data_IF_593117498777
#
_entry.id   IF_593117498777
#
_cell.length_a   1.000
_cell.length_b   1.000
_cell.length_c   1.000
_cell.angle_alpha   90.00
_cell.angle_beta   90.00
_cell.angle_gamma   90.00
#
_symmetry.space_group_name_H-M   'P 1'
#
loop_
_entity.id
_entity.type
_entity.pdbx_description
1 polymer ?
#
# COMPACT_ATOMS: atom_id res chain seq x y z
N UNK A 1 -1.89 -1.24 42.59
CA UNK A 1 -2.03 -2.39 41.71
C UNK A 1 -1.57 -1.57 40.54
N UNK A 2 -0.23 -2.59 39.80
CA UNK A 2 -0.37 -1.62 38.67
C UNK A 2 -1.01 -2.83 37.75
N UNK A 3 -1.22 -2.34 36.42
CA UNK A 3 -2.26 -2.90 35.34
C UNK A 3 -1.71 -2.39 34.04
N UNK A 4 -1.69 -3.15 33.01
CA UNK A 4 -1.54 -2.83 31.76
C UNK A 4 -2.93 -3.62 31.03
N UNK A 5 -2.74 -2.19 29.91
CA UNK A 5 -4.08 -2.18 29.39
C UNK A 5 -4.12 -1.91 27.76
N UNK A 6 -5.28 -2.21 27.33
CA UNK A 6 -5.23 -1.66 25.75
C UNK A 6 -6.77 -1.18 25.09
N UNK A 7 -7.15 -0.74 23.98
CA UNK A 7 -8.30 0.23 23.63
C UNK A 7 -9.25 -1.39 23.41
N UNK A 8 -10.64 -0.88 23.54
CA UNK A 8 -11.48 -2.02 23.05
C UNK A 8 -11.88 -1.77 21.49
N UNK A 9 -12.09 -3.28 21.23
CA UNK A 9 -11.67 -4.06 20.03
C UNK A 9 -10.24 -4.28 19.97
N UNK A 10 -9.79 -4.96 20.71
CA UNK A 10 -8.15 -5.48 21.23
C UNK A 10 -8.10 -6.25 19.93
N UNK A 11 -6.76 -5.94 19.16
CA UNK A 11 -6.36 -6.76 18.07
C UNK A 11 -5.23 -8.10 18.20
N UNK A 12 -4.37 -8.28 17.49
CA UNK A 12 -3.83 -9.16 17.81
C UNK A 12 -2.13 -7.89 17.98
N UNK A 13 -2.14 -7.03 17.59
CA UNK A 13 -0.96 -6.04 18.31
C UNK A 13 -1.33 -5.46 19.16
N UNK A 14 -2.51 -4.94 20.00
CA UNK A 14 -3.20 -4.73 20.90
C UNK A 14 -2.94 -6.16 21.94
N UNK A 15 -2.93 -7.46 21.98
CA UNK A 15 -3.21 -8.34 22.79
C UNK A 15 -1.72 -8.58 22.77
N UNK A 16 -1.02 -8.38 21.68
CA UNK A 16 1.03 -8.70 21.85
C UNK A 16 1.35 -7.79 23.21
N UNK A 17 0.97 -6.72 22.63
CA UNK A 17 1.77 -5.10 23.17
C UNK A 17 1.39 -6.14 24.85
N UNK A 18 -0.39 -5.71 25.32
CA UNK A 18 -0.51 -6.54 26.26
C UNK A 18 0.54 -7.50 27.13
N UNK A 19 0.49 -8.44 26.16
CA UNK A 19 1.54 -9.76 27.04
C UNK A 19 3.16 -9.15 27.14
N UNK A 20 3.86 -8.73 26.61
CA UNK A 20 5.10 -8.10 26.05
C UNK A 20 4.72 -7.27 27.03
N UNK A 21 4.15 -6.16 27.54
CA UNK A 21 3.75 -5.29 28.80
C UNK A 21 4.34 -5.91 29.87
N UNK A 22 3.96 -7.22 30.15
CA UNK A 22 3.77 -8.31 31.44
C UNK A 22 4.99 -8.84 31.87
N UNK A 23 5.82 -8.71 30.72
CA UNK A 23 6.92 -9.07 30.62
C UNK A 23 8.36 -8.10 31.17
N UNK A 24 7.80 -6.59 30.66
CA UNK A 24 8.40 -5.34 30.65
C UNK A 24 8.31 -4.96 32.42
N UNK A 25 7.01 -5.18 32.97
CA UNK A 25 6.93 -4.80 34.05
C UNK A 25 6.22 -5.45 35.13
N UNK A 26 7.48 -6.27 35.42
CA UNK A 26 6.87 -7.84 36.35
C UNK A 26 6.19 -7.28 37.70
N UNK A 27 5.00 -8.53 38.04
CA UNK A 27 3.86 -8.07 39.06
C UNK A 27 2.65 -7.43 38.53
N UNK A 28 2.83 -6.80 37.31
CA UNK A 28 1.83 -5.97 36.78
C UNK A 28 0.72 -7.24 36.26
N UNK A 29 -0.53 -7.10 36.39
CA UNK A 29 -1.91 -7.84 35.71
C UNK A 29 -2.02 -6.81 34.65
N UNK A 30 -1.76 -7.90 33.36
CA UNK A 30 -2.68 -7.34 32.01
C UNK A 30 -4.02 -7.49 31.90
N UNK A 31 -4.66 -6.65 31.73
CA UNK A 31 -6.04 -6.53 31.39
C UNK A 31 -7.33 -6.38 30.19
N UNK A 32 -7.64 -7.29 29.70
CA UNK A 32 -7.91 -7.26 28.42
C UNK A 32 -9.49 -6.42 28.26
N UNK A 33 -9.82 -5.37 27.56
CA UNK A 33 -11.39 -4.89 26.83
C UNK A 33 -11.93 -6.21 27.19
N UNK A 34 -13.43 -6.02 27.40
CA UNK A 34 -14.60 -6.83 26.93
C UNK A 34 -15.00 -7.35 25.37
N UNK A 35 -14.38 -6.23 24.60
CA UNK A 35 -14.51 -6.27 23.04
C UNK A 35 -13.34 -6.66 22.34
N UNK A 36 -13.07 -8.00 22.34
CA UNK A 36 -12.07 -8.30 21.38
C UNK A 36 -12.10 -8.46 20.07
N UNK A 37 -11.41 -8.77 18.77
CA UNK A 37 -11.45 -8.99 17.20
C UNK A 37 -11.63 -10.53 17.74
N UNK A 38 -12.34 -10.80 16.63
CA UNK A 38 -13.34 -12.36 16.55
C UNK A 38 -11.91 -13.49 16.57
N UNK A 39 -10.72 -13.38 15.57
CA UNK A 39 -9.39 -13.84 15.53
C UNK A 39 -8.90 -14.05 16.57
N UNK A 40 -8.50 -13.04 17.57
CA UNK A 40 -8.19 -12.66 19.01
C UNK A 40 -8.98 -13.20 20.11
N UNK A 41 -10.36 -13.34 19.71
CA UNK A 41 -11.13 -14.17 20.55
C UNK A 41 -10.65 -15.62 19.92
N UNK A 42 -10.87 -16.09 19.04
CA UNK A 42 -10.41 -17.77 18.62
C UNK A 42 -8.94 -17.85 19.58
N UNK A 43 -8.16 -16.83 18.78
CA UNK A 43 -7.13 -17.36 19.82
C UNK A 43 -7.24 -17.61 21.24
N UNK A 44 -7.44 -16.97 22.09
CA UNK A 44 -7.48 -16.85 23.72
C UNK A 44 -8.26 -17.77 24.06
N UNK A 45 -9.49 -18.57 22.97
CA UNK A 45 -10.09 -20.07 23.38
C UNK A 45 -9.54 -21.04 23.92
N UNK A 46 -8.46 -20.84 23.17
CA UNK A 46 -7.09 -21.92 23.33
C UNK A 46 -6.26 -21.82 24.39
N UNK A 47 -5.55 -20.14 23.73
CA UNK A 47 -4.02 -19.68 24.64
C UNK A 47 -3.94 -18.55 26.08
N UNK A 48 -5.47 -18.72 26.41
CA UNK A 48 -5.77 -17.43 27.74
C UNK A 48 -5.22 -17.97 29.06
N UNK A 49 -4.84 -19.24 29.56
CA UNK A 49 -4.26 -19.56 30.37
C UNK A 49 -3.30 -19.34 30.72
N UNK A 50 -2.50 -19.52 29.33
CA UNK A 50 -1.05 -18.94 29.65
C UNK A 50 -0.73 -17.50 29.63
N UNK A 51 -1.33 -16.71 28.82
CA UNK A 51 -0.87 -15.57 28.75
C UNK A 51 -0.94 -14.80 29.43
N UNK A 52 -1.69 -15.23 30.95
CA UNK A 52 -1.57 -14.53 32.40
C UNK A 52 -2.55 -13.04 32.06
N UNK A 53 -3.26 -13.35 31.06
CA UNK A 53 -4.73 -11.74 31.42
C UNK A 53 -5.58 -11.95 32.10
N UNK A 54 -6.37 -10.96 32.24
CA UNK A 54 -7.22 -11.06 33.11
C UNK A 54 -8.64 -10.32 32.37
N UNK A 55 -10.18 -10.26 32.21
CA UNK A 55 -10.84 -10.00 31.49
C UNK A 55 -11.25 -8.50 32.81
N UNK A 56 -11.26 -7.63 31.91
CA UNK A 56 -11.36 -6.13 32.72
C UNK A 56 -12.78 -5.98 33.26
N UNK A 57 -13.86 -6.90 33.35
CA UNK A 57 -14.98 -7.25 34.29
C UNK A 57 -14.84 -7.64 35.43
N UNK A 58 -13.66 -8.69 35.72
CA UNK A 58 -13.07 -9.28 36.88
C UNK A 58 -11.88 -8.34 37.48
N UNK A 59 -12.10 -7.05 37.24
CA UNK A 59 -11.14 -6.00 37.59
C UNK A 59 -11.63 -4.98 38.67
N UNK A 60 -10.80 -4.90 39.81
CA UNK A 60 -11.58 -3.33 40.86
C UNK A 60 -10.46 -2.39 40.09
N UNK A 61 -11.02 -1.40 39.60
CA UNK A 61 -10.55 -0.15 39.15
C UNK A 61 -10.45 1.31 40.53
N UNK A 62 -10.86 0.31 41.41
CA UNK A 62 -10.44 1.26 42.40
C UNK A 62 -9.07 0.88 43.12
N UNK A 63 -8.52 0.23 42.93
CA UNK A 63 -7.25 -0.71 43.49
C UNK A 63 -6.36 -0.24 42.46
N UNK A 64 -6.38 0.25 40.98
CA UNK A 64 -5.76 0.54 40.47
C UNK A 64 -4.17 2.00 40.97
N UNK A 65 -3.21 1.72 41.62
CA UNK A 65 -2.23 2.68 41.29
C UNK A 65 -0.96 3.30 40.27
N UNK A 66 -0.81 2.19 39.52
CA UNK A 66 -0.24 2.86 37.84
C UNK A 66 -0.71 2.00 36.94
N UNK A 67 -0.91 2.38 35.75
CA UNK A 67 -1.49 2.05 34.30
C UNK A 67 -0.56 1.83 33.34
N UNK A 68 0.11 0.64 32.50
CA UNK A 68 1.03 0.96 31.62
C UNK A 68 -0.31 0.59 30.34
N UNK A 69 -1.02 2.07 29.49
CA UNK A 69 -1.55 1.87 28.12
C UNK A 69 -0.96 1.52 26.96
N UNK A 70 -0.83 0.21 26.46
CA UNK A 70 -0.35 0.12 25.22
C UNK A 70 -1.19 -0.16 23.93
N UNK A 71 -0.89 0.42 23.01
CA UNK A 71 -1.68 0.56 21.47
C UNK A 71 -2.59 1.04 21.56
N UNK A 72 -2.48 2.68 22.27
CA UNK A 72 -3.79 3.43 22.56
C UNK A 72 -3.10 4.67 23.23
N UNK A 73 -3.55 6.03 22.50
CA UNK A 73 -3.26 7.18 23.22
C UNK A 73 -4.31 8.06 23.94
N UNK A 74 -5.43 7.48 23.88
CA UNK A 74 -6.66 8.08 23.99
C UNK A 74 -7.91 7.33 25.21
N UNK A 75 -7.86 7.88 25.88
CA UNK A 75 -8.84 7.63 27.28
C UNK A 75 -9.83 6.72 26.97
N UNK A 76 -10.91 7.76 25.61
CA UNK A 76 -12.11 6.57 25.43
C UNK A 76 -12.11 5.87 24.68
N UNK A 77 -10.72 4.98 24.04
CA UNK A 77 -10.72 4.05 23.73
C UNK A 77 -10.42 2.62 24.75
N UNK A 78 -10.31 3.37 26.30
CA UNK A 78 -10.43 2.02 27.32
C UNK A 78 -11.68 1.46 27.76
N UNK A 79 -11.90 0.54 27.81
CA UNK A 79 -12.76 0.48 28.79
C UNK A 79 -13.44 -0.01 30.11
N UNK A 80 -14.81 1.36 29.75
CA UNK A 80 -14.78 2.01 31.04
C UNK A 80 -13.39 2.51 32.30
N UNK A 81 -12.93 2.94 31.72
CA UNK A 81 -11.67 3.70 32.51
C UNK A 81 -11.29 4.65 32.63
N UNK A 82 -12.54 5.45 32.41
CA UNK A 82 -12.54 6.96 31.96
C UNK A 82 -12.59 7.77 33.86
N UNK A 83 -12.75 6.84 34.86
CA UNK A 83 -12.53 7.49 36.13
C UNK A 83 -11.36 6.99 36.12
N UNK A 84 -10.34 6.63 35.42
CA UNK A 84 -8.81 7.13 36.25
C UNK A 84 -8.04 7.92 35.39
N UNK A 85 -8.56 8.48 34.73
CA UNK A 85 -8.09 9.93 33.75
C UNK A 85 -8.02 11.02 35.17
N UNK A 86 -9.15 11.07 36.11
CA UNK A 86 -9.04 11.80 37.29
C UNK A 86 -8.72 12.01 38.44
N UNK A 87 -8.02 10.38 38.39
CA UNK A 87 -7.51 9.76 39.66
C UNK A 87 -6.26 10.24 40.09
N UNK A 88 -6.19 11.44 41.28
CA UNK A 88 -4.91 11.62 41.90
C UNK A 88 -3.83 10.67 42.28
N UNK A 89 -2.29 10.86 41.80
CA UNK A 89 -1.46 10.00 42.41
C UNK A 89 -1.36 8.75 40.69
N UNK A 90 -2.56 8.80 40.17
CA UNK A 90 -2.22 7.51 38.92
C UNK A 90 -1.03 8.01 38.33
N UNK A 91 -0.08 6.78 38.30
CA UNK A 91 1.08 6.60 37.68
C UNK A 91 0.57 6.32 36.04
N UNK A 92 1.14 6.99 35.06
CA UNK A 92 0.45 6.61 33.45
C UNK A 92 1.79 6.67 32.91
N UNK A 93 1.91 5.02 32.29
CA UNK A 93 3.01 4.88 31.21
C UNK A 93 2.39 4.78 29.83
N UNK A 94 2.85 4.80 28.86
CA UNK A 94 2.17 5.11 27.58
C UNK A 94 3.18 4.23 26.14
N UNK A 95 2.26 3.11 25.54
CA UNK A 95 3.45 2.47 24.86
C UNK A 95 2.58 2.37 23.37
N UNK A 96 2.85 3.43 22.44
CA UNK A 96 2.38 3.49 21.33
C UNK A 96 2.62 3.85 19.76
N UNK A 97 2.43 3.73 18.46
CA UNK A 97 2.76 4.23 17.56
C UNK A 97 1.34 5.21 17.12
N UNK A 98 0.66 5.04 17.06
CA UNK A 98 -0.20 6.42 16.87
C UNK A 98 0.13 7.83 17.29
N UNK A 99 0.68 8.57 16.05
CA UNK A 99 0.48 10.00 16.29
C UNK A 99 -0.51 11.01 16.44
N UNK A 100 -1.62 10.86 15.94
CA UNK A 100 -2.74 12.08 16.16
C UNK A 100 -3.54 11.10 17.52
N UNK A 101 -4.60 12.51 17.85
CA UNK A 101 -5.81 12.26 18.66
C UNK A 101 -5.31 11.43 20.18
N UNK A 102 -4.37 11.83 20.58
CA UNK A 102 -3.90 11.56 22.26
C UNK A 102 -4.68 12.63 23.06
N UNK A 103 -4.87 11.88 24.12
CA UNK A 103 -5.62 12.43 25.01
C UNK A 103 -5.37 11.66 26.68
N UNK A 104 -4.45 11.23 26.50
CA UNK A 104 -3.69 10.78 28.34
C UNK A 104 -2.27 11.24 28.28
N UNK A 105 -2.21 11.80 29.01
CA UNK A 105 -1.27 12.80 29.90
C UNK A 105 -0.50 11.77 30.33
N UNK A 106 0.92 11.08 30.03
CA UNK A 106 1.50 9.72 30.66
C UNK A 106 2.77 10.34 31.35
N UNK A 107 2.87 10.04 32.41
CA UNK A 107 4.62 10.67 32.91
C UNK A 107 5.72 9.51 32.39
N UNK A 108 5.29 9.14 31.51
CA UNK A 108 6.43 8.12 31.11
C UNK A 108 5.83 7.53 29.12
N UNK A 109 6.12 7.97 28.19
CA UNK A 109 5.62 8.03 26.90
C UNK A 109 6.93 7.60 25.88
N UNK A 110 6.71 5.92 25.35
CA UNK A 110 6.80 5.56 23.97
C UNK A 110 6.54 5.33 23.34
N UNK A 111 6.74 6.69 22.41
CA UNK A 111 5.40 6.67 21.23
C UNK A 111 6.64 7.14 19.91
N UNK A 112 6.29 6.34 18.92
CA UNK A 112 7.57 6.48 17.94
C UNK A 112 7.02 5.78 16.47
N UNK A 113 7.12 6.36 15.24
CA UNK A 113 6.30 5.60 14.21
C UNK A 113 6.69 4.36 13.94
N UNK A 114 6.15 3.38 13.90
CA UNK A 114 6.65 2.16 13.53
C UNK A 114 5.45 1.45 13.25
N UNK A 115 5.49 0.31 12.35
CA UNK A 115 4.51 -0.47 11.94
C UNK A 115 3.45 -1.17 12.65
N UNK A 116 4.07 -1.36 14.36
CA UNK A 116 3.27 -1.97 14.82
C UNK A 116 3.51 -1.61 16.17
N UNK A 117 2.70 -1.74 17.61
CA UNK A 117 2.81 -0.92 18.58
C UNK A 117 4.12 -1.93 19.37
N UNK A 118 3.49 -3.52 19.29
CA UNK A 118 4.34 -3.93 19.63
C UNK A 118 6.06 -4.16 19.62
N UNK A 119 6.30 -3.86 18.58
CA UNK A 119 7.32 -3.40 17.73
C UNK A 119 8.49 -2.27 19.26
N UNK A 120 7.75 -1.44 19.28
CA UNK A 120 8.39 -0.45 20.57
C UNK A 120 9.03 -1.57 22.14
N UNK A 121 7.80 -2.29 22.37
CA UNK A 121 8.01 -2.97 23.30
C UNK A 121 9.03 -4.23 23.14
N UNK A 122 9.35 -4.81 22.14
CA UNK A 122 10.08 -6.00 21.63
C UNK A 122 12.01 -5.47 21.80
N UNK A 123 11.39 -4.62 20.73
CA UNK A 123 12.81 -3.91 21.07
C UNK A 123 13.26 -3.44 22.71
N UNK A 124 12.86 -3.01 23.42
CA UNK A 124 12.54 -2.86 25.07
C UNK A 124 12.85 -4.29 25.52
N UNK A 125 12.24 -5.34 25.36
CA UNK A 125 12.40 -6.54 25.85
C UNK A 125 13.95 -7.42 25.52
N UNK A 126 14.42 -7.11 24.32
CA UNK A 126 15.02 -7.59 23.71
C UNK A 126 16.78 -6.87 24.25
N UNK A 127 16.32 -5.53 24.13
CA UNK A 127 17.64 -4.39 25.18
C UNK A 127 18.24 -4.94 26.37
N UNK A 128 16.66 -5.70 26.96
CA UNK A 128 17.01 -6.18 28.65
C UNK A 128 17.10 -7.94 28.50
N UNK A 129 17.58 -8.19 27.53
CA UNK A 129 17.77 -9.70 27.46
C UNK A 129 16.57 -10.30 27.82
N UNK A 130 15.03 -9.82 27.68
CA UNK A 130 14.31 -10.86 28.56
C UNK A 130 13.46 -12.35 27.76
N UNK A 131 13.30 -13.17 28.34
CA UNK A 131 13.36 -14.86 27.42
C UNK A 131 12.07 -15.01 27.27
N UNK A 132 11.92 -15.19 25.91
CA UNK A 132 10.63 -15.53 25.38
C UNK A 132 10.61 -16.75 24.78
N UNK A 133 8.81 -17.37 25.27
CA UNK A 133 9.17 -18.73 24.74
C UNK A 133 8.49 -18.83 23.25
N UNK A 134 8.17 -19.97 22.47
CA UNK A 134 8.01 -19.94 20.92
C UNK A 134 6.81 -19.73 20.58
N UNK A 135 6.13 -19.67 22.09
CA UNK A 135 4.40 -19.39 21.87
C UNK A 135 4.33 -17.90 21.94
N UNK A 136 5.01 -17.25 23.07
CA UNK A 136 5.38 -15.17 23.00
C UNK A 136 5.56 -15.16 21.84
N UNK A 137 6.65 -15.44 21.15
CA UNK A 137 7.13 -15.58 19.65
C UNK A 137 6.26 -15.16 18.75
N UNK A 138 5.37 -16.34 18.51
CA UNK A 138 4.43 -16.47 17.99
C UNK A 138 3.16 -15.83 17.64
N UNK A 139 2.75 -14.81 19.35
CA UNK A 139 1.92 -14.05 19.46
C UNK A 139 2.45 -12.69 18.74
N UNK A 140 3.55 -12.20 19.34
CA UNK A 140 4.21 -11.20 18.61
C UNK A 140 4.43 -11.17 17.78
N UNK A 141 4.60 -12.21 16.83
CA UNK A 141 4.63 -12.18 15.19
C UNK A 141 3.46 -11.91 14.72
N UNK A 142 2.42 -12.31 15.18
CA UNK A 142 0.75 -12.24 15.21
C UNK A 142 0.55 -10.44 15.11
N UNK A 143 1.06 -10.02 16.42
CA UNK A 143 0.77 -8.63 16.10
C UNK A 143 1.76 -7.42 15.45
N UNK A 144 2.75 -7.67 15.21
CA UNK A 144 3.56 -7.43 13.88
C UNK A 144 2.79 -7.55 12.79
N UNK A 145 2.59 -8.52 12.44
CA UNK A 145 1.87 -9.01 10.98
C UNK A 145 0.67 -8.70 10.81
N UNK A 146 -0.28 -8.65 11.61
CA UNK A 146 -1.82 -8.08 11.64
C UNK A 146 -1.62 -6.95 11.25
N UNK A 147 -0.91 -6.07 11.88
CA UNK A 147 -1.01 -4.55 11.79
C UNK A 147 0.17 -4.12 10.70
N UNK A 148 1.49 -4.53 10.00
CA UNK A 148 1.76 -4.69 9.31
C UNK A 148 1.40 -5.03 7.87
N UNK A 149 0.59 -5.52 7.43
CA UNK A 149 -0.13 -6.47 6.80
C UNK A 149 0.87 -7.24 5.82
N UNK A 150 1.61 -8.25 7.21
CA UNK A 150 2.69 -8.94 6.77
C UNK A 150 3.95 -7.99 6.31
N UNK A 151 4.13 -7.20 6.68
CA UNK A 151 5.41 -6.10 6.51
C UNK A 151 4.97 -5.64 4.54
N UNK A 152 4.15 -5.61 4.48
CA UNK A 152 3.08 -4.35 3.06
C UNK A 152 2.91 -3.09 2.86
N UNK A 153 2.67 -2.86 4.03
CA UNK A 153 2.07 -1.57 4.51
C UNK A 153 2.92 -0.80 4.16
N UNK A 154 2.82 0.60 3.16
CA UNK A 154 3.21 2.12 3.60
C UNK A 154 4.30 2.23 5.08
N UNK A 155 2.95 2.38 6.02
CA UNK A 155 3.63 2.66 7.49
C UNK A 155 4.93 1.44 8.25
N UNK A 156 5.48 0.29 7.25
CA UNK A 156 6.18 -0.70 8.07
C UNK A 156 7.57 0.27 8.28
N UNK A 157 8.41 -0.32 8.97
CA UNK A 157 9.54 0.11 9.26
C UNK A 157 10.97 -0.79 9.04
N UNK A 158 12.18 -0.82 9.22
CA UNK A 158 13.44 -1.86 9.22
C UNK A 158 13.34 -2.43 10.77
N UNK A 159 12.46 -1.49 11.71
CA UNK A 159 12.29 -2.12 13.05
C UNK A 159 11.53 -3.23 13.11
N UNK A 160 9.98 -3.12 12.31
CA UNK A 160 9.25 -3.84 12.57
C UNK A 160 10.03 -4.95 11.69
N UNK A 161 10.57 -5.64 10.89
CA UNK A 161 11.42 -6.33 9.93
C UNK A 161 12.12 -7.42 10.81
N UNK A 162 13.23 -6.35 11.87
CA UNK A 162 14.18 -6.90 12.31
C UNK A 162 13.51 -7.28 13.85
N UNK A 163 12.50 -6.91 14.31
CA UNK A 163 11.99 -7.71 15.54
C UNK A 163 11.02 -9.13 14.75
N UNK A 164 10.50 -9.01 13.62
CA UNK A 164 10.00 -9.86 12.93
C UNK A 164 11.11 -11.56 12.83
N UNK A 165 12.56 -10.96 12.26
CA UNK A 165 13.92 -11.37 12.24
C UNK A 165 13.64 -12.14 13.82
N UNK A 166 13.58 -11.78 14.94
CA UNK A 166 14.47 -12.13 16.16
C UNK A 166 13.16 -13.40 16.23
N UNK A 167 11.84 -12.82 16.17
CA UNK A 167 10.75 -13.51 16.28
C UNK A 167 11.19 -15.14 16.35
N UNK A 168 11.12 -14.90 14.76
CA UNK A 168 11.79 -16.33 14.10
C UNK A 168 12.84 -17.11 14.64
N UNK A 169 13.49 -16.34 14.78
CA UNK A 169 15.12 -16.94 15.86
C UNK A 169 14.54 -17.32 16.81
N UNK A 170 13.43 -17.29 17.62
CA UNK A 170 12.86 -17.24 19.09
C UNK A 170 11.97 -18.49 18.81
N UNK A 171 11.92 -19.32 17.80
CA UNK A 171 11.58 -20.20 17.44
C UNK A 171 9.77 -19.57 17.02
N UNK A 172 9.19 -18.30 17.03
CA UNK A 172 8.19 -18.28 15.87
C UNK A 172 7.36 -19.29 15.33
N UNK A 173 6.49 -19.89 15.44
CA UNK A 173 5.35 -21.03 14.51
C UNK A 173 4.82 -20.29 13.79
N UNK A 174 5.43 -19.69 12.04
CA UNK A 174 5.07 -19.20 10.81
C UNK A 174 3.45 -20.66 10.46
N UNK A 175 3.23 -21.57 11.13
CA UNK A 175 1.72 -22.26 10.21
C UNK A 175 0.69 -21.52 11.43
N UNK A 176 1.49 -21.38 12.90
CA UNK A 176 -0.05 -20.66 13.81
C UNK A 176 -0.26 -18.94 13.27
N UNK A 177 0.65 -18.56 12.79
CA UNK A 177 0.64 -17.22 12.35
C UNK A 177 -0.37 -17.52 11.09
N UNK A 178 0.24 -17.90 10.29
CA UNK A 178 -0.74 -18.48 8.68
C UNK A 178 -2.39 -18.67 8.99
N UNK A 179 -2.81 -19.59 10.15
CA UNK A 179 -3.87 -19.73 10.15
C UNK A 179 -4.85 -18.64 11.02
N UNK A 180 -4.23 -17.92 11.70
CA UNK A 180 -4.78 -17.16 12.19
C UNK A 180 -5.02 -15.53 11.65
N UNK A 181 -4.01 -15.48 10.64
CA UNK A 181 -3.58 -14.36 9.40
C UNK A 181 -4.49 -15.07 8.26
N UNK A 182 -4.56 -16.22 8.03
CA UNK A 182 -5.82 -16.43 6.88
C UNK A 182 -7.12 -16.00 7.01
N UNK A 183 -7.36 -14.53 6.07
CA UNK A 183 -8.45 -14.49 5.44
C UNK A 183 -9.52 -15.85 5.00
N UNK A 184 -9.72 -16.47 5.69
CA UNK A 184 -9.93 -17.67 5.24
C UNK A 184 -11.64 -17.16 5.06
N UNK A 185 -11.52 -16.82 3.51
CA UNK A 185 -13.22 -16.23 2.87
C UNK A 185 -14.25 -17.69 3.26
N UNK A 186 -15.44 -17.19 4.43
CA UNK A 186 -16.30 -18.06 4.40
C UNK A 186 -17.02 -18.67 2.94
N UNK A 187 -18.43 -18.87 3.32
CA UNK A 187 -19.18 -19.01 2.24
C UNK A 187 -19.83 -17.87 1.53
N UNK A 188 -20.06 -17.03 3.06
CA UNK A 188 -20.50 -15.39 2.82
C UNK A 188 -19.49 -14.88 2.19
N UNK A 189 -18.43 -14.56 2.43
CA UNK A 189 -17.44 -13.59 1.39
C UNK A 189 -16.80 -14.34 -0.07
N UNK A 190 -17.46 -15.73 -0.02
CA UNK A 190 -17.56 -16.12 -1.42
C UNK A 190 -18.63 -15.62 -2.52
N UNK A 191 -19.88 -16.08 -1.66
CA UNK A 191 -21.00 -15.36 -2.11
C UNK A 191 -20.83 -14.11 -2.63
N UNK A 192 -20.23 -13.19 -2.06
CA UNK A 192 -20.72 -11.92 -2.40
C UNK A 192 -18.90 -11.39 -3.61
N UNK A 193 -18.01 -12.17 -3.39
CA UNK A 193 -16.72 -12.23 -4.09
C UNK A 193 -17.73 -12.67 -5.39
N UNK A 194 -18.64 -13.65 -5.79
CA UNK A 194 -19.18 -14.06 -7.16
C UNK A 194 -19.91 -12.72 -7.31
N UNK A 195 -20.94 -11.94 -6.19
CA UNK A 195 -21.64 -11.00 -7.13
C UNK A 195 -20.64 -9.81 -7.34
N UNK A 196 -19.39 -9.47 -6.86
CA UNK A 196 -18.43 -8.65 -6.98
C UNK A 196 -18.25 -8.98 -8.61
N UNK A 197 -17.61 -10.15 -9.01
CA UNK A 197 -17.17 -10.33 -10.20
C UNK A 197 -18.14 -10.17 -11.34
N UNK A 198 -20.03 -10.56 -10.91
CA UNK A 198 -20.82 -10.37 -11.94
C UNK A 198 -21.36 -8.85 -11.95
N UNK A 199 -21.60 -8.16 -11.13
CA UNK A 199 -22.04 -6.72 -10.99
C UNK A 199 -21.05 -5.76 -11.43
N UNK A 200 -19.66 -5.83 -10.62
CA UNK A 200 -18.91 -4.95 -11.09
C UNK A 200 -18.56 -4.25 -12.57
N UNK A 201 -18.92 -2.77 -12.60
CA UNK A 201 -18.52 -2.66 -13.83
C UNK A 201 -17.21 -2.08 -14.16
N UNK A 202 -16.57 -2.00 -15.30
CA UNK A 202 -15.22 -1.43 -15.64
C UNK A 202 -14.90 -0.24 -16.61
N UNK A 203 -14.59 0.53 -15.88
CA UNK A 203 -14.66 2.33 -16.48
C UNK A 203 -13.31 2.38 -16.96
N UNK A 204 -13.26 3.28 -18.49
CA UNK A 204 -11.91 3.37 -18.50
C UNK A 204 -11.71 4.92 -18.37
N UNK A 205 -11.48 5.45 -17.17
CA UNK A 205 -10.47 6.94 -16.72
C UNK A 205 -9.42 6.94 -17.51
N UNK A 206 -9.48 8.21 -18.40
CA UNK A 206 -7.88 8.09 -19.33
C UNK A 206 -7.38 6.90 -19.31
N UNK A 207 -5.76 6.82 -18.99
CA UNK A 207 -5.57 5.13 -19.33
C UNK A 207 -5.48 4.15 -18.35
N UNK A 208 -6.58 4.21 -16.81
CA UNK A 208 -6.78 3.29 -16.35
C UNK A 208 -7.94 2.43 -16.02
N UNK A 209 -8.32 1.16 -16.20
CA UNK A 209 -9.24 0.21 -15.81
C UNK A 209 -9.52 0.53 -14.30
N UNK A 210 -10.54 0.92 -14.35
CA UNK A 210 -10.92 1.33 -12.85
C UNK A 210 -12.32 0.34 -12.60
N UNK A 211 -12.59 -0.88 -12.00
CA UNK A 211 -13.87 -1.43 -11.29
C UNK A 211 -14.55 -0.84 -10.19
N UNK A 212 -15.71 -0.75 -10.09
CA UNK A 212 -16.61 -0.32 -9.45
C UNK A 212 -17.41 -0.65 -9.45
N UNK A 213 -17.90 -1.33 -7.98
CA UNK A 213 -19.28 -2.26 -7.38
C UNK A 213 -19.73 -1.40 -6.01
N UNK A 214 -21.31 -1.79 -6.42
CA UNK A 214 -22.43 -1.24 -5.41
C UNK A 214 -23.29 -2.35 -4.88
N UNK A 215 -22.87 -2.82 -3.60
CA UNK A 215 -23.65 -4.12 -3.22
C UNK A 215 -24.20 -3.34 -2.19
N UNK A 216 -25.60 -3.82 -1.44
CA UNK A 216 -26.27 -4.49 -0.48
C UNK A 216 -25.82 -5.58 0.07
N UNK A 217 -25.35 -5.63 1.40
CA UNK A 217 -24.37 -6.60 2.41
C UNK A 217 -25.57 -7.03 3.37
N UNK A 218 -25.18 -8.33 4.10
CA UNK A 218 -25.46 -8.48 5.53
C UNK A 218 -24.80 -7.94 6.77
N UNK A 219 -25.38 -7.22 7.39
CA UNK A 219 -24.87 -6.66 8.86
C UNK A 219 -23.71 -7.23 9.46
N UNK A 220 -22.60 -6.95 9.59
CA UNK A 220 -21.57 -7.96 10.58
C UNK A 220 -20.93 -8.66 9.61
N UNK A 221 -20.37 -8.66 8.05
CA UNK A 221 -19.75 -9.14 7.06
C UNK A 221 -18.13 -7.89 7.06
N UNK A 222 -17.19 -8.43 7.57
CA UNK A 222 -15.75 -8.13 7.56
C UNK A 222 -15.27 -8.11 6.60
N UNK A 223 -13.61 -7.88 6.21
CA UNK A 223 -13.18 -8.07 5.33
C UNK A 223 -13.06 -8.06 3.98
N UNK A 224 -14.30 -6.91 3.71
CA UNK A 224 -14.41 -6.46 2.70
C UNK A 224 -13.32 -5.26 1.61
N UNK A 225 -12.75 -5.05 1.99
CA UNK A 225 -11.22 -4.28 1.73
C UNK A 225 -10.24 -5.90 1.16
N UNK A 226 -10.15 -6.93 1.57
CA UNK A 226 -9.56 -7.96 0.73
C UNK A 226 -10.27 -8.53 -0.26
N UNK A 227 -12.18 -8.36 -0.29
CA UNK A 227 -12.18 -8.64 -1.52
C UNK A 227 -12.40 -8.11 -2.52
N UNK A 228 -12.22 -6.33 -2.21
CA UNK A 228 -11.77 -5.12 -3.16
C UNK A 228 -10.65 -5.30 -3.98
N UNK A 229 -9.19 -5.59 -3.25
CA UNK A 229 -8.34 -6.50 -3.59
C UNK A 229 -8.11 -7.21 -4.38
N UNK A 230 -8.51 -8.79 -3.60
CA UNK A 230 -9.02 -9.57 -4.56
C UNK A 230 -9.66 -9.34 -5.77
N UNK A 231 -10.30 -8.81 -6.05
CA UNK A 231 -11.19 -7.97 -7.34
C UNK A 231 -10.27 -7.50 -8.47
N UNK A 232 -9.38 -6.40 -7.77
CA UNK A 232 -8.59 -5.58 -8.41
C UNK A 232 -7.38 -6.38 -9.04
N UNK A 233 -6.96 -7.12 -8.37
CA UNK A 233 -5.90 -8.55 -8.72
C UNK A 233 -6.62 -8.92 -10.09
N UNK A 234 -7.94 -10.13 -9.63
CA UNK A 234 -8.45 -10.72 -10.27
C UNK A 234 -8.85 -10.39 -11.86
N UNK A 235 -8.99 -9.18 -12.10
CA UNK A 235 -9.48 -8.57 -13.39
C UNK A 235 -8.41 -7.41 -13.59
N UNK A 236 -7.63 -7.71 -12.60
CA UNK A 236 -6.13 -6.96 -13.49
C UNK A 236 -5.98 -5.21 -13.73
N UNK A 237 -7.42 -4.89 -12.27
CA UNK A 237 -7.98 -3.04 -12.82
C UNK A 237 -6.82 -2.48 -12.43
N UNK A 238 -6.43 -0.64 -12.76
CA UNK A 238 -5.57 -0.65 -11.91
C UNK A 238 -6.19 0.38 -10.59
N UNK A 239 -6.98 0.47 -10.46
CA UNK A 239 -8.19 0.54 -9.09
C UNK A 239 -9.56 -0.28 -8.68
N UNK A 240 -9.73 -0.47 -7.70
CA UNK A 240 -10.69 -1.11 -7.58
C UNK A 240 -11.63 -0.16 -6.27
N UNK A 241 -13.28 -0.07 -6.20
CA UNK A 241 -14.00 0.31 -5.72
C UNK A 241 -15.20 -0.14 -5.29
N UNK A 242 -15.26 -0.85 -4.15
CA UNK A 242 -16.28 -1.52 -3.65
C UNK A 242 -17.14 -0.02 -2.72
N UNK A 243 -18.82 -0.17 -3.23
CA UNK A 243 -19.33 0.54 -2.67
C UNK A 243 -20.42 -0.44 -1.86
N UNK A 244 -20.43 -0.66 -0.32
CA UNK A 244 -21.23 -1.84 0.26
C UNK A 244 -22.13 -0.98 1.15
N UNK A 245 -23.48 -1.29 0.93
CA UNK A 245 -24.33 -0.97 2.30
C UNK A 245 -25.09 -1.55 3.38
N UNK A 246 -24.93 -2.14 4.25
CA UNK A 246 -25.39 -2.60 5.71
C UNK A 246 -26.87 -2.30 5.45
N UNK A 247 -26.93 -1.29 5.91
CA UNK A 247 -28.13 -0.52 6.29
C UNK A 247 -28.59 1.14 5.82
N UNK A 248 -29.96 1.30 5.15
CA UNK A 248 -30.01 2.33 4.27
C UNK A 248 -29.35 3.93 4.67
N UNK A 249 -28.93 3.84 5.71
CA UNK A 249 -28.70 5.56 6.54
C UNK A 249 -26.76 5.36 5.65
N UNK A 250 -25.98 4.70 5.74
CA UNK A 250 -24.64 4.92 4.94
C UNK A 250 -23.88 3.80 4.04
N UNK A 251 -23.09 4.46 3.35
CA UNK A 251 -22.41 3.44 2.48
C UNK A 251 -20.89 3.60 3.00
N UNK A 252 -20.42 2.33 2.84
CA UNK A 252 -19.12 2.41 2.71
C UNK A 252 -18.33 2.13 1.41
N UNK A 253 -17.48 3.28 1.49
CA UNK A 253 -17.03 2.57 0.27
C UNK A 253 -15.29 2.70 0.31
N UNK A 254 -14.99 1.36 -0.02
CA UNK A 254 -13.42 1.23 0.00
C UNK A 254 -12.73 1.14 -1.39
N UNK A 255 -11.69 1.62 -1.59
CA UNK A 255 -10.89 2.07 -2.75
C UNK A 255 -9.58 0.92 -2.52
N UNK A 256 -9.08 0.59 -3.61
CA UNK A 256 -7.56 -0.29 -3.58
C UNK A 256 -6.96 0.27 -5.04
N UNK A 257 -5.66 0.40 -4.88
CA UNK A 257 -5.34 0.91 -6.21
C UNK A 257 -3.72 0.83 -5.92
N UNK A 258 -3.88 1.33 -7.32
CA UNK A 258 -1.72 1.33 -7.43
C UNK A 258 -1.45 3.06 -7.02
N UNK A 259 -0.73 3.02 -6.58
CA UNK A 259 -0.61 3.98 -5.99
C UNK A 259 0.82 5.14 -6.99
N UNK A 260 1.12 4.57 -8.26
CA UNK A 260 1.35 5.20 -9.84
C UNK A 260 0.41 5.32 -10.58
N UNK A 261 -0.56 5.14 -10.10
CA UNK A 261 -1.61 5.32 -11.64
C UNK A 261 -3.07 6.24 -10.84
N UNK A 262 -3.11 6.38 -9.01
CA UNK A 262 -4.20 6.96 -8.67
C UNK A 262 -3.98 7.36 -6.63
N UNK A 263 -3.92 8.16 -6.28
CA UNK A 263 -3.95 8.55 -5.13
C UNK A 263 -5.76 7.85 -4.58
N UNK A 264 -5.68 6.84 -3.70
CA UNK A 264 -6.92 6.48 -3.00
C UNK A 264 -7.42 6.77 -1.87
N UNK A 265 -6.36 7.42 -1.41
CA UNK A 265 -6.42 8.14 0.02
C UNK A 265 -6.55 9.41 -0.07
N UNK A 266 -6.28 10.10 -1.19
CA UNK A 266 -7.10 11.84 -1.88
C UNK A 266 -8.24 11.93 -2.00
N UNK A 267 -8.67 10.57 -2.75
CA UNK A 267 -9.99 10.47 -3.23
C UNK A 267 -11.18 10.10 -1.89
N UNK A 268 -10.31 9.52 -1.29
CA UNK A 268 -11.36 9.26 0.13
C UNK A 268 -11.28 10.00 0.92
N UNK A 269 -10.68 11.00 0.76
CA UNK A 269 -10.85 11.97 1.64
C UNK A 269 -11.42 13.14 1.52
N UNK A 270 -12.17 13.46 -0.02
CA UNK A 270 -12.71 14.03 -0.76
C UNK A 270 -14.42 13.83 -0.46
N UNK A 271 -14.62 12.29 -0.50
CA UNK A 271 -15.63 11.75 0.31
C UNK A 271 -15.72 11.60 1.83
N UNK A 272 -14.74 12.78 2.76
CA UNK A 272 -15.19 12.33 3.89
C UNK A 272 -14.11 11.09 4.84
N UNK A 273 -13.31 10.55 4.37
CA UNK A 273 -13.04 9.64 4.91
C UNK A 273 -11.14 9.85 4.84
N UNK A 274 -10.63 8.59 4.70
CA UNK A 274 -8.98 8.69 5.04
C UNK A 274 -8.01 7.26 4.03
N UNK A 275 -7.15 7.98 3.92
CA UNK A 275 -6.22 6.80 3.75
C UNK A 275 -5.05 7.08 3.48
N UNK A 276 -4.17 5.61 2.38
CA UNK A 276 -2.61 5.97 1.83
C UNK A 276 -3.03 6.10 0.09
N UNK A 277 -2.02 6.60 -0.40
CA UNK A 277 -2.35 6.45 -2.28
C UNK A 277 -2.91 5.08 -2.76
N UNK A 278 -2.17 3.98 -2.23
CA UNK A 278 -2.81 2.69 -2.36
C UNK A 278 -4.04 2.12 -2.26
N UNK A 279 -4.29 2.70 -0.62
CA UNK A 279 -5.81 2.34 0.09
C UNK A 279 -6.20 3.10 0.62
N UNK A 280 -7.55 3.10 0.79
CA UNK A 280 -8.27 4.11 1.62
C UNK A 280 -9.90 3.28 1.54
N UNK A 281 -11.11 4.23 2.75
CA UNK A 281 -12.00 4.62 3.19
C UNK A 281 -12.95 5.03 3.16
N UNK A 282 -14.06 5.32 3.02
CA UNK A 282 -14.88 6.66 3.31
C UNK A 282 -16.36 5.99 3.80
N UNK A 283 -17.17 6.42 4.89
CA UNK A 283 -18.53 6.10 5.02
C UNK A 283 -19.12 7.47 5.01
N UNK A 284 -19.81 7.46 3.91
CA UNK A 284 -20.93 8.81 3.42
C UNK A 284 -22.41 8.46 4.12
N UNK A 285 -22.39 9.18 4.41
CA UNK A 285 -24.10 9.09 5.76
C UNK A 285 -25.05 9.93 4.72
N UNK A 286 -26.19 9.15 4.60
CA UNK A 286 -27.44 9.74 3.88
C UNK A 286 -27.62 9.44 2.81
N UNK A 287 -27.03 8.58 2.14
CA UNK A 287 -26.78 8.67 0.09
C UNK A 287 -26.92 7.10 0.25
N UNK A 288 -27.88 6.73 -1.08
CA UNK A 288 -27.78 5.91 -1.56
C UNK A 288 -26.82 5.06 -2.02
N UNK A 289 -26.69 3.29 -2.53
CA UNK A 289 -25.81 3.05 -3.60
C UNK A 289 -25.12 3.71 -4.67
N UNK A 290 -26.36 4.05 -5.10
CA UNK A 290 -26.34 4.25 -6.44
C UNK A 290 -25.30 5.96 -6.44
N UNK A 291 -26.03 7.13 -5.54
CA UNK A 291 -25.30 8.28 -5.35
C UNK A 291 -23.96 8.06 -5.42
N UNK A 292 -23.66 7.29 -4.22
CA UNK A 292 -22.38 6.87 -3.51
C UNK A 292 -21.80 6.00 -4.78
N UNK A 293 -22.34 5.70 -5.59
CA UNK A 293 -20.89 5.18 -6.56
C UNK A 293 -21.05 6.50 -7.63
N UNK A 294 -21.88 7.30 -7.97
CA UNK A 294 -21.90 8.15 -8.66
C UNK A 294 -20.71 9.18 -8.52
N UNK A 295 -20.80 9.44 -7.06
CA UNK A 295 -19.68 10.54 -6.58
C UNK A 295 -18.03 9.41 -6.84
N UNK A 296 -18.33 8.36 -6.18
CA UNK A 296 -17.16 7.27 -7.04
C UNK A 296 -16.80 7.64 -8.00
N UNK A 297 -17.73 7.32 -9.02
CA UNK A 297 -17.02 7.63 -10.90
C UNK A 297 -16.71 9.17 -11.20
N UNK A 298 -17.39 10.29 -10.56
CA UNK A 298 -17.28 11.71 -10.38
C UNK A 298 -15.42 12.13 -10.41
N UNK A 299 -15.21 11.42 -9.23
CA UNK A 299 -14.25 11.57 -7.94
C UNK A 299 -13.39 11.38 -9.13
N UNK A 300 -13.28 9.65 -9.42
CA UNK A 300 -12.26 8.98 -10.51
C UNK A 300 -12.15 9.54 -11.54
N UNK A 301 -13.10 10.37 -12.38
CA UNK A 301 -13.01 10.99 -13.86
C UNK A 301 -11.94 12.21 -13.77
N UNK A 302 -12.43 12.96 -12.02
CA UNK A 302 -11.43 14.17 -11.96
C UNK A 302 -10.19 13.88 -11.40
N UNK A 303 -9.97 12.64 -10.39
CA UNK A 303 -8.73 12.52 -10.24
C UNK A 303 -7.20 11.98 -11.07
N UNK A 304 -7.71 11.25 -11.63
CA UNK A 304 -6.88 10.98 -13.03
C UNK A 304 -6.68 12.37 -13.91
N UNK A 305 -6.39 13.65 -13.76
CA UNK A 305 -6.40 14.75 -14.25
C UNK A 305 -5.25 15.32 -14.11
N UNK A 306 -4.74 14.67 -13.14
CA UNK A 306 -2.88 15.41 -12.83
C UNK A 306 -1.82 14.19 -13.64
N UNK A 307 -2.01 14.54 -14.85
CA UNK A 307 -1.32 13.69 -15.97
C UNK A 307 -0.16 14.55 -16.64
N UNK A 308 1.49 14.45 -15.92
CA UNK A 308 2.47 15.03 -16.42
C UNK A 308 2.47 14.38 -17.84
N UNK A 309 2.51 15.45 -19.15
CA UNK A 309 2.47 15.18 -20.63
C UNK A 309 4.14 15.31 -20.65
N UNK A 310 3.96 14.49 -22.11
CA UNK A 310 5.60 14.06 -22.50
C UNK A 310 5.80 15.13 -22.71
N UNK A 311 5.51 16.19 -23.47
CA UNK A 311 6.21 17.51 -23.50
C UNK A 311 6.71 18.21 -22.44
N UNK A 312 6.58 17.69 -21.23
CA UNK A 312 7.22 18.18 -20.23
C UNK A 312 8.20 17.53 -19.40
N UNK A 313 8.35 16.46 -20.25
CA UNK A 313 9.48 15.31 -19.93
C UNK A 313 10.25 15.34 -21.07
N UNK A 314 10.12 15.46 -22.71
CA UNK A 314 11.02 15.32 -23.59
C UNK A 314 12.56 16.02 -23.41
N UNK A 315 12.79 15.20 -23.94
CA UNK A 315 14.42 15.48 -24.40
C UNK A 315 14.43 16.34 -25.55
N UNK A 316 15.49 16.86 -25.80
CA UNK A 316 15.92 17.44 -27.26
C UNK A 316 16.05 16.20 -27.69
N UNK A 317 15.71 16.37 -29.54
CA UNK A 317 15.91 15.31 -30.11
C UNK A 317 17.18 14.93 -30.96
N UNK A 318 18.39 15.98 -30.84
CA UNK A 318 19.20 16.15 -31.72
C UNK A 318 20.09 15.28 -31.37
N UNK A 319 20.31 14.34 -30.25
CA UNK A 319 21.28 13.54 -29.69
C UNK A 319 20.46 12.44 -30.60
N UNK A 320 19.64 11.87 -30.83
CA UNK A 320 18.36 10.87 -30.85
C UNK A 320 18.40 10.64 -32.48
N UNK A 321 18.93 11.52 -33.10
CA UNK A 321 18.45 11.66 -34.69
C UNK A 321 19.66 11.64 -35.76
N UNK A 322 19.39 10.60 -36.67
CA UNK A 322 20.33 10.50 -37.87
C UNK A 322 20.06 10.46 -39.53
N UNK A 323 20.51 11.06 -40.31
CA UNK A 323 19.70 11.32 -41.73
C UNK A 323 19.78 9.81 -42.50
N UNK A 324 19.05 8.93 -43.30
CA UNK A 324 18.97 8.06 -43.35
C UNK A 324 20.08 7.15 -44.64
N UNK A 325 21.30 8.32 -44.81
CA UNK A 325 22.25 7.83 -45.75
C UNK A 325 23.37 7.52 -44.65
N UNK A 326 23.37 7.80 -43.01
CA UNK A 326 24.36 7.40 -42.31
C UNK A 326 24.54 5.94 -42.60
N UNK A 327 26.01 5.39 -42.07
CA UNK A 327 26.22 4.54 -41.82
C UNK A 327 26.02 3.64 -40.76
N UNK A 328 25.95 2.31 -40.87
CA UNK A 328 25.65 1.56 -39.63
C UNK A 328 26.80 1.97 -38.47
N UNK A 329 27.96 1.99 -38.78
CA UNK A 329 29.27 2.28 -38.22
C UNK A 329 28.70 3.92 -37.47
N UNK A 330 28.37 4.89 -38.10
CA UNK A 330 28.77 6.23 -37.74
C UNK A 330 27.28 5.98 -36.79
N UNK A 331 25.97 5.71 -36.85
CA UNK A 331 25.12 4.78 -36.13
C UNK A 331 25.61 4.37 -34.72
N UNK A 332 26.23 3.43 -34.72
CA UNK A 332 26.78 2.97 -33.38
C UNK A 332 27.44 3.99 -33.16
N UNK A 333 28.36 4.33 -33.20
CA UNK A 333 29.39 5.45 -32.75
C UNK A 333 28.73 6.80 -32.12
N UNK A 334 27.88 7.55 -32.84
CA UNK A 334 26.51 8.33 -32.35
C UNK A 334 25.92 7.71 -30.84
N UNK A 335 25.37 6.59 -30.93
CA UNK A 335 25.05 5.93 -29.85
C UNK A 335 25.77 5.40 -28.80
N UNK A 336 27.14 5.21 -28.82
CA UNK A 336 28.62 4.94 -28.05
C UNK A 336 28.19 6.52 -27.32
N UNK A 337 28.77 7.12 -28.25
CA UNK A 337 28.80 8.57 -27.91
C UNK A 337 27.98 9.18 -26.78
N UNK A 338 26.80 9.00 -27.12
CA UNK A 338 25.75 9.81 -26.68
C UNK A 338 25.29 9.15 -25.26
N UNK A 339 25.56 7.78 -24.98
CA UNK A 339 25.03 6.34 -23.90
C UNK A 339 23.99 6.33 -24.45
N UNK A 340 23.34 6.13 -25.30
CA UNK A 340 21.92 5.79 -25.90
C UNK A 340 22.01 4.49 -26.59
N UNK A 341 20.57 3.70 -26.77
CA UNK A 341 20.29 2.80 -27.09
C UNK A 341 19.56 2.74 -28.58
N UNK A 342 19.01 3.66 -28.73
CA UNK A 342 18.23 4.14 -29.81
C UNK A 342 18.62 5.36 -30.75
N UNK A 343 18.22 5.34 -32.18
CA UNK A 343 18.22 6.21 -32.56
C UNK A 343 16.50 6.44 -33.39
N UNK A 344 16.45 7.97 -33.80
CA UNK A 344 15.49 7.80 -34.66
C UNK A 344 15.90 8.50 -35.80
N UNK A 345 15.52 7.46 -37.08
CA UNK A 345 16.14 8.17 -38.48
C UNK A 345 14.84 9.16 -38.67
N UNK A 346 15.41 10.48 -39.64
CA UNK A 346 14.95 11.22 -39.69
C UNK A 346 15.41 11.90 -41.42
N UNK A 347 14.22 12.62 -42.48
CA UNK A 347 14.57 13.06 -43.47
C UNK A 347 14.22 14.52 -42.84
N UNK A 348 15.10 15.77 -42.71
CA UNK A 348 14.74 16.21 -42.15
C UNK A 348 14.58 16.45 -40.64
N UNK A 349 12.78 17.01 -40.22
CA UNK A 349 12.14 16.77 -39.15
C UNK A 349 11.27 15.79 -38.94
N UNK A 350 11.15 15.41 -40.20
CA UNK A 350 10.01 13.97 -40.66
C UNK A 350 10.79 12.41 -40.08
N UNK A 351 10.19 11.82 -39.18
CA UNK A 351 11.03 10.72 -38.72
C UNK A 351 10.26 9.36 -39.50
N UNK A 352 10.79 8.75 -39.93
CA UNK A 352 11.35 8.09 -41.01
C UNK A 352 11.07 6.25 -40.57
N UNK A 353 11.87 6.45 -39.57
CA UNK A 353 11.77 4.67 -38.88
C UNK A 353 12.81 5.07 -37.42
N UNK A 354 12.99 3.71 -36.94
CA UNK A 354 14.27 3.64 -35.77
C UNK A 354 14.68 2.45 -35.91
N UNK A 355 16.11 2.51 -35.58
CA UNK A 355 17.27 1.99 -35.16
C UNK A 355 17.78 1.89 -33.73
N UNK A 356 18.00 0.26 -33.71
CA UNK A 356 18.46 -0.10 -32.38
C UNK A 356 20.04 -0.35 -32.43
N UNK A 357 20.33 -0.49 -30.97
CA UNK A 357 21.94 -0.52 -31.25
C UNK A 357 22.55 -1.97 -31.19
N UNK A 358 21.68 -2.98 -31.38
CA UNK A 358 21.23 -4.44 -31.85
C UNK A 358 21.52 -4.64 -32.68
N UNK A 359 21.02 -3.57 -33.61
CA UNK A 359 20.57 -3.23 -35.51
C UNK A 359 21.82 -3.08 -35.70
N UNK A 360 22.55 -1.76 -34.89
CA UNK A 360 23.73 -1.53 -35.19
C UNK A 360 24.92 -2.80 -35.28
N UNK A 361 24.64 -3.28 -34.16
CA UNK A 361 25.97 -4.37 -33.78
C UNK A 361 25.34 -5.69 -34.27
N UNK A 362 24.66 -6.01 -35.09
CA UNK A 362 24.46 -6.95 -35.58
C UNK A 362 24.86 -6.92 -37.33
N UNK A 363 24.80 -6.06 -37.73
CA UNK A 363 25.14 -4.95 -39.22
C UNK A 363 26.65 -4.93 -39.34
N UNK A 364 27.37 -4.42 -38.21
CA UNK A 364 29.01 -4.09 -37.54
C UNK A 364 29.31 -5.66 -37.94
N UNK A 365 29.05 -6.87 -37.36
CA UNK A 365 29.87 -8.06 -36.96
C UNK A 365 29.60 -8.95 -38.04
N UNK A 366 28.27 -8.46 -39.27
CA UNK A 366 28.17 -9.15 -40.41
C UNK A 366 29.19 -8.40 -41.72
N UNK A 367 30.00 -7.79 -41.43
CA UNK A 367 30.91 -7.15 -42.11
C UNK A 367 29.65 -5.70 -42.97
N UNK A 368 28.60 -5.27 -42.71
CA UNK A 368 27.96 -4.48 -43.16
C UNK A 368 28.64 -2.93 -42.70
N UNK A 369 29.42 -2.40 -42.11
CA UNK A 369 29.30 -1.21 -41.58
C UNK A 369 29.50 -0.19 -42.35
N UNK A 370 29.45 -0.05 -43.65
CA UNK A 370 29.04 0.94 -44.91
C UNK A 370 28.25 0.71 -45.12
N UNK A 371 27.15 -0.10 -44.67
CA UNK A 371 25.52 0.16 -45.34
C UNK A 371 24.98 1.22 -44.81
N UNK A 372 24.18 2.40 -45.63
CA UNK A 372 22.95 3.08 -44.71
C UNK A 372 22.10 2.42 -43.98
N UNK A 373 21.89 3.49 -43.01
CA UNK A 373 20.93 2.86 -42.02
C UNK A 373 19.44 2.98 -42.29
N UNK A 374 18.89 3.25 -43.77
CA UNK A 374 17.84 3.62 -44.09
C UNK A 374 17.55 2.20 -44.88
N UNK A 375 18.37 1.31 -44.93
CA UNK A 375 18.41 -0.61 -45.46
C UNK A 375 18.10 -1.09 -43.66
N UNK A 376 17.86 -0.61 -42.91
CA UNK A 376 17.84 -1.57 -41.62
C UNK A 376 16.57 -0.61 -40.74
N UNK A 377 15.98 0.79 -41.83
CA UNK A 377 15.36 1.02 -40.70
C UNK A 377 14.19 0.45 -40.33
N UNK A 378 13.55 0.41 -39.33
CA UNK A 378 11.65 -0.18 -38.49
C UNK A 378 10.62 1.14 -39.23
N UNK A 379 10.16 0.86 -39.63
CA UNK A 379 9.28 1.82 -40.42
C UNK A 379 8.29 2.29 -39.38
N UNK A 380 7.44 1.38 -38.58
CA UNK A 380 6.97 1.16 -37.75
C UNK A 380 7.32 1.58 -36.22
N UNK A 381 7.75 2.53 -35.85
CA UNK A 381 7.85 2.70 -34.66
C UNK A 381 6.96 3.40 -33.30
N UNK A 382 6.75 3.47 -32.69
CA UNK A 382 6.05 4.10 -31.92
C UNK A 382 6.08 5.78 -31.40
N UNK A 383 4.67 6.52 -31.79
CA UNK A 383 4.86 8.03 -31.83
C UNK A 383 3.88 7.89 -30.53
N UNK A 384 4.15 9.25 -30.24
CA UNK A 384 3.82 10.13 -28.90
C UNK A 384 3.59 11.55 -29.39
N UNK A 385 2.21 12.23 -29.08
CA UNK A 385 1.88 13.38 -29.39
C UNK A 385 2.71 14.11 -28.03
N UNK A 386 3.13 15.83 -28.10
CA UNK A 386 3.29 16.18 -26.78
C UNK A 386 2.34 15.96 -25.97
N UNK A 387 0.72 15.88 -26.34
CA UNK A 387 -0.19 16.50 -25.00
C UNK A 387 -0.15 14.38 -24.76
N UNK A 388 0.28 13.39 -25.28
CA UNK A 388 -0.24 11.92 -24.67
C UNK A 388 0.96 12.05 -23.32
N UNK A 389 0.08 12.00 -22.55
CA UNK A 389 0.42 11.59 -20.95
C UNK A 389 1.54 10.53 -21.23
N UNK A 390 2.59 10.90 -19.81
CA UNK A 390 3.61 9.77 -19.61
C UNK A 390 3.43 8.25 -19.73
N UNK A 391 1.99 8.15 -18.82
CA UNK A 391 1.71 6.40 -18.83
C UNK A 391 1.31 5.88 -19.57
N UNK A 392 0.53 6.91 -20.70
CA UNK A 392 0.24 6.05 -22.48
C UNK A 392 1.61 5.73 -23.31
N UNK A 393 2.71 6.98 -22.80
CA UNK A 393 3.97 6.08 -23.37
C UNK A 393 4.73 6.03 -22.58
N UNK A 394 4.49 5.19 -21.42
CA UNK A 394 4.94 4.15 -21.01
C UNK A 394 5.07 2.74 -21.47
N UNK A 395 3.27 2.51 -22.06
CA UNK A 395 2.62 1.74 -23.08
C UNK A 395 3.06 1.64 -24.43
N UNK A 396 3.30 2.95 -24.90
CA UNK A 396 3.90 2.79 -26.18
C UNK A 396 5.52 2.32 -26.21
N UNK A 397 5.96 2.40 -25.07
CA UNK A 397 7.63 2.49 -24.74
C UNK A 397 7.77 0.64 -24.80
N UNK A 398 6.61 0.18 -23.92
CA UNK A 398 6.73 -1.17 -24.33
C UNK A 398 6.73 -2.17 -25.24
N UNK A 399 6.26 -1.74 -26.52
CA UNK A 399 6.47 -1.54 -28.02
C UNK A 399 7.63 -1.07 -29.08
N UNK A 400 8.50 -0.53 -28.24
CA UNK A 400 9.59 0.24 -28.98
C UNK A 400 10.57 -0.53 -28.32
N UNK A 401 11.22 -1.15 -29.45
CA UNK A 401 12.61 -1.74 -29.55
C UNK A 401 13.81 -1.29 -29.56
N UNK A 402 13.86 0.41 -29.51
CA UNK A 402 14.90 0.90 -29.49
C UNK A 402 15.35 1.62 -28.16
N UNK A 403 14.04 1.25 -27.58
CA UNK A 403 13.94 2.36 -26.06
C UNK A 403 13.95 3.81 -25.95
N UNK A 404 12.81 4.09 -27.07
CA UNK A 404 13.11 5.69 -27.00
C UNK A 404 11.83 5.89 -27.79
N UNK A 405 10.76 6.95 -27.65
CA UNK A 405 9.61 7.04 -28.38
C UNK A 405 9.63 8.57 -29.01
N UNK A 406 9.48 8.44 -30.51
CA UNK A 406 9.49 9.86 -30.74
C UNK A 406 8.83 10.92 -30.96
N UNK A 407 8.43 11.96 -30.28
CA UNK A 407 7.63 12.95 -29.41
C UNK A 407 7.22 13.64 -31.47
N UNK A 408 5.90 13.92 -31.73
CA UNK A 408 5.68 14.49 -33.36
C UNK A 408 4.79 14.81 -33.04
N UNK A 409 4.69 16.36 -33.57
CA UNK A 409 3.79 17.67 -33.67
C UNK A 409 4.11 17.78 -35.31
N UNK A 410 2.65 17.98 -35.96
CA UNK A 410 2.50 18.56 -37.41
C UNK A 410 3.26 17.47 -38.05
N UNK A 411 3.33 16.01 -37.87
CA UNK A 411 4.25 15.09 -38.45
C UNK A 411 5.56 15.26 -38.35
N UNK A 412 6.39 16.41 -37.57
CA UNK A 412 7.60 16.97 -37.38
C UNK A 412 8.36 16.31 -35.90
N UNK A 413 9.30 15.82 -35.99
CA UNK A 413 9.93 15.07 -34.32
C UNK A 413 10.37 16.56 -33.57
N UNK A 414 9.50 17.02 -32.83
CA UNK A 414 9.91 18.23 -31.82
C UNK A 414 10.32 17.31 -30.39
N UNK A 415 10.53 16.17 -30.27
CA UNK A 415 11.05 15.83 -29.01
C UNK A 415 11.49 13.91 -29.05
N UNK A 416 11.77 13.74 -27.96
CA UNK A 416 12.20 12.07 -28.26
C UNK A 416 12.32 12.22 -26.56
N UNK A 417 11.18 10.55 -25.95
CA UNK A 417 11.54 10.21 -24.71
C UNK A 417 11.91 8.70 -24.55
N UNK A 418 13.06 8.44 -23.58
CA UNK A 418 13.59 7.29 -22.80
C UNK A 418 12.55 6.69 -21.92
N UNK A 419 13.68 5.51 -21.85
CA UNK A 419 12.88 4.62 -20.94
C UNK A 419 12.94 5.24 -19.49
N UNK A 420 13.99 6.07 -19.14
CA UNK A 420 14.69 6.57 -18.18
C UNK A 420 13.55 7.99 -17.83
N UNK A 421 13.19 8.68 -18.62
CA UNK A 421 12.74 10.12 -18.86
C UNK A 421 11.41 9.53 -18.16
N UNK A 422 10.58 8.37 -18.48
CA UNK A 422 9.63 7.54 -18.30
C UNK A 422 9.40 6.99 -16.69
N UNK A 423 10.39 6.30 -16.26
CA UNK A 423 10.64 5.66 -15.01
C UNK A 423 10.94 6.58 -13.78
N UNK A 424 11.32 7.90 -14.12
CA UNK A 424 11.49 9.00 -12.96
C UNK A 424 10.23 9.43 -13.00
N UNK A 425 9.39 9.38 -13.83
CA UNK A 425 7.99 9.86 -13.79
C UNK A 425 6.95 8.59 -12.98
N UNK A 426 7.74 6.96 -12.83
CA UNK A 426 6.49 6.08 -12.22
C UNK A 426 7.46 6.28 -10.41
N UNK A 427 8.40 6.43 -10.26
CA UNK A 427 9.14 6.34 -9.22
C UNK A 427 9.67 7.35 -8.53
N UNK A 428 9.55 7.54 -7.31
CA UNK A 428 9.83 8.93 -6.39
C UNK A 428 11.52 8.00 -5.59
N UNK A 429 12.48 8.48 -6.28
CA UNK A 429 14.09 7.97 -6.12
C UNK A 429 14.37 9.40 -4.89
#
# INVERSE_FOLDING_TARGET
MQIITTHTGTDFDALASVVAGTFLYPGSVGVLPGMVNPEVKQFLAIHANILRITPRKDFDIDAVTSIVVVDANNWKRLDKMDSLAEKEGLEVICWDHHMEGVTIDSCETHREEVGAAVTLLLEEMQRRDTPLSPMHATLFLLGIYSDTGCLRYPSVTSRDAAMVSFLIENGADLNVVSAYLDDSMDDAHTELFGKILEEAEIVNVGSINVGICALQINSGLTSLSTLVEKFREFRGVDAAFGIFQADSRKCMVIGRGKPQFIDIGQLMRALGGGGHPGAGSAIIKNTSLEEAADQVRSLTASGCNNKTEVGAVMSDPGRFIVAPDVTMAQAAQKMSANNISGLIICNEATPLGGLSELDCTKAVKSGRADVPVKGYARRNIPIAAPSTCCREATMLMANAREGVLAVVDNNELVGVVTQTDLLLQVYDF
#
